data_IF_091044381652
#
_entry.id   IF_091044381652
#
_cell.length_a   1.000
_cell.length_b   1.000
_cell.length_c   1.000
_cell.angle_alpha   90.00
_cell.angle_beta   90.00
_cell.angle_gamma   90.00
#
_symmetry.space_group_name_H-M   'P 1'
#
loop_
_entity.id
_entity.type
_entity.pdbx_description
1 polymer ?
#
# COMPACT_ATOMS: atom_id res chain seq x y z
N UNK A 1 3.58 -19.64 0.58
CA UNK A 1 2.43 -19.36 0.08
C UNK A 1 1.37 -20.58 0.57
N UNK A 2 1.32 -21.08 1.08
CA UNK A 2 0.08 -22.40 1.40
C UNK A 2 -0.68 -21.69 2.68
N UNK A 3 0.06 -20.38 3.41
CA UNK A 3 -1.16 -19.74 3.82
C UNK A 3 -1.96 -18.43 2.99
N UNK A 4 -1.42 -18.42 2.61
CA UNK A 4 -2.04 -17.11 1.00
C UNK A 4 -3.48 -17.89 1.07
N UNK A 5 -2.78 -18.99 -0.12
CA UNK A 5 -4.50 -20.14 -0.35
C UNK A 5 -4.94 -20.29 0.67
N UNK A 6 -4.42 -20.80 2.16
CA UNK A 6 -5.60 -21.07 3.13
C UNK A 6 -6.28 -19.50 3.63
N UNK A 7 -5.82 -18.71 3.70
CA UNK A 7 -6.39 -17.50 3.55
C UNK A 7 -7.54 -17.10 2.19
N UNK A 8 -7.27 -17.63 1.42
CA UNK A 8 -8.30 -17.55 0.33
C UNK A 8 -9.03 -18.24 -0.45
N UNK A 9 -9.00 -19.32 0.59
CA UNK A 9 -10.25 -20.48 0.71
C UNK A 9 -10.93 -20.25 1.97
N UNK A 10 -10.51 -20.00 3.74
CA UNK A 10 -10.93 -20.08 4.89
C UNK A 10 -11.31 -18.91 5.18
N UNK A 11 -11.16 -17.74 5.03
CA UNK A 11 -12.10 -16.04 5.07
C UNK A 11 -12.31 -15.67 3.94
N UNK A 12 -13.39 -15.06 3.87
CA UNK A 12 -13.94 -14.15 2.65
C UNK A 12 -12.93 -12.97 2.64
N UNK A 13 -12.02 -12.77 1.08
CA UNK A 13 -11.07 -12.26 1.10
C UNK A 13 -12.19 -11.53 -0.11
N UNK A 14 -11.94 -9.73 0.01
CA UNK A 14 -12.80 -8.97 -0.89
C UNK A 14 -11.81 -8.46 -2.36
N UNK A 15 -10.65 -8.75 -2.22
CA UNK A 15 -9.15 -8.47 -3.42
C UNK A 15 -8.35 -8.88 -2.66
N UNK A 16 -7.14 -8.94 -4.17
CA UNK A 16 -5.83 -8.99 -3.72
C UNK A 16 -5.38 -8.42 -4.48
N UNK A 17 -4.04 -7.55 -4.24
CA UNK A 17 -3.37 -6.39 -4.69
C UNK A 17 -1.90 -6.74 -4.93
N UNK A 18 -1.36 -6.73 -6.21
CA UNK A 18 0.12 -6.93 -6.25
C UNK A 18 0.84 -5.72 -6.62
N UNK A 19 1.77 -5.04 -5.89
CA UNK A 19 2.42 -3.83 -6.26
C UNK A 19 3.96 -4.30 -7.51
N UNK A 20 3.59 -4.45 -8.29
CA UNK A 20 4.71 -4.70 -9.70
C UNK A 20 6.06 -5.87 -9.03
N UNK A 21 6.27 -5.90 -9.92
CA UNK A 21 7.73 -6.03 -10.21
C UNK A 21 7.56 -7.90 -10.29
N UNK A 22 6.67 -8.13 -10.76
CA UNK A 22 6.89 -9.56 -11.43
C UNK A 22 7.74 -10.10 -12.47
N UNK A 23 8.67 -9.06 -13.12
CA UNK A 23 10.05 -9.25 -13.78
C UNK A 23 11.02 -9.51 -13.22
N UNK A 24 12.07 -9.65 -13.51
CA UNK A 24 13.34 -9.12 -13.12
C UNK A 24 14.08 -8.35 -14.70
N UNK A 25 14.24 -7.27 -14.56
CA UNK A 25 15.11 -6.41 -15.83
C UNK A 25 14.28 -6.41 -17.32
N UNK A 26 12.72 -6.43 -17.21
CA UNK A 26 11.62 -6.28 -17.86
C UNK A 26 11.69 -7.62 -18.57
N UNK A 27 12.27 -9.30 -18.33
CA UNK A 27 12.20 -10.29 -18.94
C UNK A 27 10.71 -10.71 -18.93
N UNK A 28 10.18 -11.40 -19.94
CA UNK A 28 8.92 -11.50 -20.14
C UNK A 28 9.28 -13.06 -20.61
N UNK A 29 9.90 -13.77 -19.95
CA UNK A 29 9.76 -15.14 -20.33
C UNK A 29 9.10 -15.67 -19.51
N UNK A 30 8.74 -15.51 -17.80
CA UNK A 30 7.95 -15.95 -17.33
C UNK A 30 6.83 -15.08 -16.50
N UNK A 31 6.73 -14.12 -17.45
CA UNK A 31 5.55 -13.14 -17.33
C UNK A 31 3.96 -13.58 -17.10
N UNK A 32 3.70 -14.43 -17.77
CA UNK A 32 2.55 -15.19 -18.47
C UNK A 32 2.26 -16.01 -17.11
N UNK A 33 3.47 -16.82 -16.78
CA UNK A 33 3.48 -17.68 -15.53
C UNK A 33 3.15 -17.53 -14.27
N UNK A 34 3.76 -16.03 -14.31
CA UNK A 34 3.35 -15.51 -13.32
C UNK A 34 1.66 -15.27 -12.98
N UNK A 35 1.45 -14.77 -13.63
CA UNK A 35 0.20 -14.27 -13.62
C UNK A 35 -1.00 -15.41 -13.95
N UNK A 36 -0.62 -16.25 -14.08
CA UNK A 36 -0.92 -17.58 -14.43
C UNK A 36 -0.96 -18.20 -12.52
N UNK A 37 0.20 -18.37 -12.16
CA UNK A 37 0.67 -18.88 -10.98
C UNK A 37 -0.32 -18.14 -9.85
N UNK A 38 -0.10 -16.86 -9.65
CA UNK A 38 -1.11 -16.20 -8.88
C UNK A 38 -2.77 -16.26 -8.85
N UNK A 39 -2.99 -16.62 -10.37
CA UNK A 39 -4.36 -16.58 -10.30
C UNK A 39 -5.18 -17.92 -9.62
N UNK A 40 -4.05 -18.92 -10.23
CA UNK A 40 -4.46 -20.38 -9.55
C UNK A 40 -4.23 -19.93 -7.96
N UNK A 41 -3.62 -19.74 -7.60
CA UNK A 41 -3.06 -19.74 -5.96
C UNK A 41 -3.85 -19.12 -5.04
N UNK A 42 -4.50 -17.94 -5.99
CA UNK A 42 -5.73 -17.05 -4.85
C UNK A 42 -6.90 -17.54 -5.75
N UNK A 43 -7.68 -18.40 -7.08
CA UNK A 43 -8.88 -18.44 -7.09
C UNK A 43 -9.50 -19.96 -7.30
N UNK A 44 -8.29 -21.23 -6.49
CA UNK A 44 -8.76 -22.73 -6.70
C UNK A 44 -9.90 -22.68 -6.70
N UNK A 45 -9.87 -23.92 -7.77
CA UNK A 45 -10.96 -24.38 -7.86
C UNK A 45 -12.50 -24.86 -7.53
N UNK A 46 -13.30 -23.46 -7.21
CA UNK A 46 -14.50 -23.14 -7.32
C UNK A 46 -15.68 -22.19 -8.17
N UNK A 47 -16.64 -22.73 -8.54
CA UNK A 47 -17.03 -20.93 -9.66
C UNK A 47 -17.37 -20.03 -8.58
N UNK A 48 -17.57 -19.94 -7.67
CA UNK A 48 -17.05 -18.79 -6.42
C UNK A 48 -15.91 -18.30 -6.26
N UNK A 49 -14.51 -18.62 -7.03
CA UNK A 49 -13.06 -17.79 -6.62
C UNK A 49 -13.36 -17.15 -7.77
N UNK A 50 -13.41 -17.27 -9.10
CA UNK A 50 -13.31 -15.94 -10.17
C UNK A 50 -14.08 -14.92 -9.77
N UNK A 51 -14.88 -14.76 -8.51
CA UNK A 51 -15.42 -13.01 -7.89
C UNK A 51 -14.21 -12.86 -7.37
N UNK A 52 -13.10 -13.14 -6.88
CA UNK A 52 -12.37 -12.49 -6.42
C UNK A 52 -11.37 -11.38 -7.03
N UNK A 53 -11.35 -10.55 -7.07
CA UNK A 53 -10.62 -9.45 -7.43
C UNK A 53 -9.32 -9.75 -7.45
N UNK A 54 -8.12 -9.80 -8.82
CA UNK A 54 -6.40 -9.55 -8.50
C UNK A 54 -6.72 -8.09 -9.37
N UNK A 55 -5.46 -7.38 -8.67
CA UNK A 55 -5.17 -6.34 -8.77
C UNK A 55 -3.83 -6.00 -8.97
N UNK A 56 -3.10 -5.50 -9.91
CA UNK A 56 -1.88 -5.59 -10.46
C UNK A 56 -1.46 -3.99 -11.13
N UNK A 57 -0.38 -3.41 -10.53
CA UNK A 57 0.25 -2.13 -10.35
C UNK A 57 1.05 -2.07 -11.22
N UNK A 58 2.23 -1.80 -12.56
CA UNK A 58 2.88 -2.16 -12.91
C UNK A 58 4.45 -1.96 -11.65
N UNK A 59 5.58 -2.23 -11.71
CA UNK A 59 7.00 -1.50 -11.18
C UNK A 59 7.73 -1.69 -12.39
N UNK A 60 8.39 -0.88 -11.52
CA UNK A 60 10.01 -0.91 -12.71
C UNK A 60 10.62 -1.76 -13.37
N UNK A 61 10.53 -2.92 -12.46
CA UNK A 61 11.09 -4.08 -13.22
C UNK A 61 10.45 -4.90 -14.03
N UNK A 62 9.29 -4.61 -13.82
CA UNK A 62 8.67 -5.01 -14.97
C UNK A 62 8.45 -4.34 -16.84
N UNK A 63 9.60 -3.74 -17.14
CA UNK A 63 9.40 -3.33 -18.25
C UNK A 63 11.02 -2.66 -18.55
N UNK A 64 11.53 -3.76 -19.92
CA UNK A 64 12.90 -3.44 -20.27
C UNK A 64 13.20 -2.47 -21.28
N UNK A 65 14.47 -2.06 -21.12
CA UNK A 65 14.92 -0.66 -21.87
C UNK A 65 14.55 -0.89 -23.38
N UNK A 66 14.43 -2.11 -24.41
CA UNK A 66 14.54 -2.29 -25.41
C UNK A 66 12.62 -1.96 -25.97
N UNK A 67 11.94 -2.34 -25.23
CA UNK A 67 10.34 -2.31 -25.62
C UNK A 67 10.08 -0.63 -24.68
N UNK A 68 10.73 -0.07 -23.48
CA UNK A 68 10.61 1.53 -23.53
C UNK A 68 10.80 2.43 -24.58
N UNK A 69 11.67 1.95 -25.41
CA UNK A 69 12.66 2.64 -26.73
C UNK A 69 11.73 2.76 -27.66
N UNK A 70 11.21 1.04 -27.96
CA UNK A 70 10.70 0.98 -29.56
C UNK A 70 8.96 1.19 -29.34
N UNK A 71 8.71 0.86 -28.16
CA UNK A 71 6.85 1.08 -27.44
C UNK A 71 6.52 2.43 -27.16
N UNK A 72 7.34 3.27 -26.58
CA UNK A 72 7.30 4.57 -25.95
C UNK A 72 6.42 4.14 -24.26
N UNK A 73 5.96 5.13 -23.63
CA UNK A 73 6.11 5.20 -22.09
C UNK A 73 4.60 4.93 -21.77
N UNK A 74 3.89 4.19 -22.74
CA UNK A 74 2.52 3.29 -22.45
C UNK A 74 2.75 2.48 -23.28
N UNK A 75 3.06 2.34 -24.65
CA UNK A 75 2.58 0.80 -24.90
C UNK A 75 3.40 -0.37 -24.67
N UNK A 76 4.44 -0.21 -24.02
CA UNK A 76 5.46 -1.31 -23.07
C UNK A 76 4.86 -1.50 -21.93
N UNK A 77 3.56 -1.34 -21.98
CA UNK A 77 2.75 -2.07 -20.68
C UNK A 77 1.71 -3.15 -21.02
N UNK A 78 2.00 -3.10 -22.56
CA UNK A 78 0.67 -3.58 -23.65
C UNK A 78 0.46 -5.54 -23.12
N UNK A 79 1.42 -5.89 -23.03
CA UNK A 79 1.55 -7.32 -22.64
C UNK A 79 1.14 -7.58 -21.07
N UNK A 80 1.60 -7.04 -20.10
CA UNK A 80 0.94 -7.12 -18.76
C UNK A 80 -0.67 -6.74 -19.02
N UNK A 81 -1.37 -5.56 -19.56
CA UNK A 81 -2.43 -5.43 -19.33
C UNK A 81 -3.60 -6.51 -20.13
N UNK A 82 -2.65 -7.25 -20.87
CA UNK A 82 -3.74 -8.39 -22.05
C UNK A 82 -3.31 -9.45 -21.70
N UNK A 83 -2.05 -9.79 -20.68
CA UNK A 83 -2.47 -10.73 -19.49
C UNK A 83 -3.68 -11.18 -18.64
N UNK A 84 -3.18 -9.58 -18.12
CA UNK A 84 -4.56 -9.01 -16.42
C UNK A 84 -5.61 -9.58 -16.92
N UNK A 85 -6.07 -8.46 -18.41
CA UNK A 85 -7.54 -8.09 -19.26
C UNK A 85 -7.67 -10.11 -19.44
N UNK A 86 -7.51 -11.21 -20.25
CA UNK A 86 -7.27 -12.36 -20.30
C UNK A 86 -7.39 -13.02 -19.30
N UNK A 87 -7.24 -12.79 -18.53
CA UNK A 87 -7.03 -14.23 -16.78
C UNK A 87 -8.10 -13.00 -15.98
N UNK A 88 -8.89 -12.08 -16.31
CA UNK A 88 -10.04 -11.71 -15.44
C UNK A 88 -9.64 -10.66 -14.31
N UNK A 89 -8.60 -10.57 -14.19
CA UNK A 89 -7.75 -9.35 -13.31
C UNK A 89 -8.70 -8.12 -13.50
N UNK A 90 -8.02 -7.14 -12.49
CA UNK A 90 -8.22 -5.77 -12.73
C UNK A 90 -7.39 -5.10 -13.93
N UNK A 91 -8.10 -3.84 -14.72
CA UNK A 91 -7.49 -3.34 -15.45
C UNK A 91 -6.22 -2.75 -15.07
N UNK A 92 -5.02 -2.93 -15.59
CA UNK A 92 -3.74 -1.94 -14.92
C UNK A 92 -4.19 -0.65 -15.61
N UNK A 93 -3.45 0.31 -14.72
CA UNK A 93 -3.07 1.53 -15.17
C UNK A 93 -1.75 1.61 -15.59
N UNK A 94 -2.47 2.54 -17.20
CA UNK A 94 -1.27 2.88 -17.86
C UNK A 94 -1.00 3.83 -18.07
N UNK A 95 -2.07 4.94 -18.75
CA UNK A 95 -1.82 6.17 -18.82
C UNK A 95 -3.14 7.17 -18.26
N UNK A 96 -3.82 6.84 -17.28
CA UNK A 96 -4.93 7.11 -16.53
C UNK A 96 -5.15 5.89 -15.59
N UNK A 97 -5.63 6.65 -14.26
CA UNK A 97 -5.78 5.99 -12.82
C UNK A 97 -7.37 5.41 -13.89
N UNK A 98 -7.03 3.92 -12.82
CA UNK A 98 -8.06 2.88 -12.68
C UNK A 98 -9.18 3.13 -11.74
N UNK A 99 -10.53 3.19 -12.07
CA UNK A 99 -10.86 3.24 -10.53
C UNK A 99 -12.53 1.97 -10.55
N UNK A 100 -12.22 1.54 -9.62
CA UNK A 100 -13.74 0.49 -9.29
C UNK A 100 -14.21 0.50 -8.23
N UNK A 101 -15.16 -0.29 -7.45
CA UNK A 101 -15.83 -0.16 -6.32
C UNK A 101 -15.83 -1.21 -6.02
N UNK A 102 -15.36 -2.22 -4.74
CA UNK A 102 -16.04 -3.03 -4.45
C UNK A 102 -17.16 -2.98 -3.48
N UNK A 103 -17.86 -4.14 -3.67
CA UNK A 103 -19.14 -3.77 -3.17
C UNK A 103 -19.34 -4.67 -1.54
N UNK A 104 -18.38 -3.98 -1.05
CA UNK A 104 -18.50 -4.35 0.63
C UNK A 104 -19.28 -3.57 1.13
N UNK A 105 -20.58 -4.01 1.47
CA UNK A 105 -21.40 -3.06 2.57
C UNK A 105 -22.61 -2.61 1.65
N UNK A 106 -23.44 -1.31 2.68
CA UNK A 106 -24.00 -0.55 1.72
C UNK A 106 -23.45 0.92 1.12
N UNK A 107 -21.59 0.87 1.49
CA UNK A 107 -20.85 2.13 0.91
C UNK A 107 -19.81 1.83 -0.16
N UNK A 108 -19.42 0.50 -0.10
CA UNK A 108 -18.31 0.16 -0.55
C UNK A 108 -16.95 0.66 -0.98
N UNK A 109 -15.87 -0.41 -1.08
CA UNK A 109 -14.53 0.49 -1.07
C UNK A 109 -13.62 1.25 -2.47
N UNK A 110 -13.47 2.25 -2.32
CA UNK A 110 -13.04 2.48 -3.28
C UNK A 110 -11.55 2.58 -3.80
N UNK A 111 -11.44 1.51 -4.81
CA UNK A 111 -9.81 1.07 -5.54
C UNK A 111 -9.54 2.24 -6.31
N UNK A 112 -8.38 2.87 -6.40
CA UNK A 112 -7.65 3.89 -7.53
C UNK A 112 -6.40 3.38 -7.76
N UNK A 113 -6.03 2.47 -9.07
CA UNK A 113 -4.83 2.49 -9.51
C UNK A 113 -4.26 3.47 -9.98
N UNK A 114 -2.93 3.38 -9.85
CA UNK A 114 -2.08 4.00 -10.59
C UNK A 114 -0.59 3.85 -11.10
N UNK A 115 -0.08 4.28 -11.91
CA UNK A 115 1.01 3.90 -12.53
C UNK A 115 2.18 4.68 -12.66
N UNK A 116 3.08 4.35 -11.44
CA UNK A 116 4.39 5.20 -10.83
C UNK A 116 5.39 4.70 -11.81
N UNK A 117 5.47 4.10 -12.21
CA UNK A 117 6.55 3.38 -13.57
C UNK A 117 6.93 3.95 -14.93
N UNK A 118 5.79 4.89 -14.73
CA UNK A 118 5.67 5.26 -16.26
C UNK A 118 6.52 5.87 -17.05
N UNK A 119 7.64 6.44 -15.73
CA UNK A 119 9.15 7.03 -16.50
C UNK A 119 10.13 5.90 -16.64
N UNK A 120 10.08 4.55 -16.34
CA UNK A 120 11.08 3.61 -15.87
C UNK A 120 11.46 3.80 -17.41
N UNK A 121 12.64 3.73 -17.63
CA UNK A 121 13.51 3.54 -19.11
C UNK A 121 12.91 4.44 -20.18
N UNK A 122 12.71 5.58 -19.86
CA UNK A 122 11.96 7.13 -20.29
C UNK A 122 13.44 7.84 -20.40
N UNK A 123 13.92 7.92 -21.73
CA UNK A 123 15.02 8.62 -21.91
C UNK A 123 14.94 10.20 -22.27
N UNK A 124 13.33 10.49 -22.52
CA UNK A 124 12.94 11.60 -22.99
C UNK A 124 12.83 12.53 -22.23
N UNK A 125 12.38 12.42 -20.93
CA UNK A 125 12.57 13.55 -20.06
C UNK A 125 13.92 13.76 -19.41
N UNK A 126 14.83 13.31 -19.61
CA UNK A 126 16.11 13.65 -19.53
C UNK A 126 17.08 15.00 -20.84
N UNK A 127 17.79 15.89 -20.00
CA UNK A 127 18.78 16.91 -20.85
C UNK A 127 19.06 16.60 -21.90
N UNK A 128 19.02 16.80 -23.32
CA UNK A 128 19.83 16.54 -24.29
C UNK A 128 20.99 15.55 -24.31
N UNK A 129 21.96 16.63 -23.44
CA UNK A 129 22.96 16.09 -22.96
C UNK A 129 23.65 14.84 -22.20
N UNK A 130 22.63 14.80 -21.62
CA UNK A 130 22.43 13.31 -20.45
C UNK A 130 22.01 11.99 -21.53
N UNK A 131 20.76 12.41 -22.32
CA UNK A 131 20.36 11.60 -23.44
C UNK A 131 21.48 11.09 -24.65
N UNK A 132 22.03 11.94 -25.09
CA UNK A 132 23.14 11.41 -25.75
C UNK A 132 24.19 10.85 -24.98
N UNK A 133 24.57 10.96 -23.93
CA UNK A 133 25.71 10.22 -23.12
C UNK A 133 24.86 8.71 -23.11
N UNK A 134 23.41 8.89 -22.35
CA UNK A 134 23.44 7.33 -21.85
C UNK A 134 22.88 6.47 -23.18
N UNK A 135 22.59 7.21 -24.66
CA UNK A 135 22.32 7.02 -26.03
C UNK A 135 23.81 6.05 -26.26
N UNK A 136 24.51 6.97 -26.34
CA UNK A 136 25.92 6.51 -26.46
C UNK A 136 26.71 5.37 -25.62
N UNK A 137 25.91 5.03 -24.54
CA UNK A 137 26.51 3.74 -23.64
C UNK A 137 25.55 2.89 -23.75
N UNK A 138 26.05 1.98 -24.90
CA UNK A 138 25.66 0.45 -25.27
C UNK A 138 27.04 -0.11 -24.84
N UNK A 139 27.08 -1.31 -23.90
CA UNK A 139 27.53 -1.64 -22.89
C UNK A 139 28.64 -1.62 -22.40
N UNK A 140 29.49 -0.47 -21.67
CA UNK A 140 30.53 0.07 -21.11
C UNK A 140 30.47 -0.10 -19.57
N UNK A 141 31.32 -1.17 -19.27
CA UNK A 141 30.93 -0.59 -17.32
C UNK A 141 31.69 0.27 -16.89
N UNK A 142 32.06 1.36 -17.14
CA UNK A 142 32.38 2.71 -16.55
C UNK A 142 31.22 3.47 -16.23
N UNK A 143 31.36 3.95 -15.01
CA UNK A 143 30.28 4.59 -14.39
C UNK A 143 30.48 6.74 -15.28
N UNK A 144 29.37 6.65 -14.99
CA UNK A 144 29.37 8.09 -15.74
C UNK A 144 29.81 9.13 -14.83
N UNK A 145 30.83 9.98 -15.36
CA UNK A 145 31.16 10.98 -14.98
C UNK A 145 30.18 12.10 -15.22
N UNK A 146 28.90 12.51 -13.79
CA UNK A 146 28.47 13.90 -14.21
C UNK A 146 29.64 15.14 -14.11
N UNK A 147 30.56 15.13 -14.24
CA UNK A 147 31.14 16.22 -14.15
C UNK A 147 31.76 16.66 -12.37
N UNK A 148 33.13 17.10 -12.61
CA UNK A 148 33.13 17.74 -10.74
C UNK A 148 33.04 18.92 -10.87
N UNK A 149 31.90 19.40 -9.74
CA UNK A 149 31.74 21.28 -9.44
C UNK A 149 33.21 21.52 -9.12
N UNK A 150 33.07 22.94 -9.79
CA UNK A 150 34.39 23.51 -9.47
C UNK A 150 34.55 23.51 -8.20
N UNK A 151 36.18 22.93 -7.90
CA UNK A 151 36.12 22.64 -5.89
C UNK A 151 36.85 24.32 -5.35
N UNK A 152 36.18 25.20 -5.26
CA UNK A 152 36.51 25.90 -3.84
C UNK A 152 35.48 26.00 -2.85
N UNK A 153 35.59 24.96 -2.19
CA UNK A 153 35.47 25.18 -0.63
C UNK A 153 34.54 23.83 0.12
N UNK A 154 35.30 23.17 0.55
CA UNK A 154 35.49 21.93 2.09
C UNK A 154 34.34 20.50 0.96
N UNK A 155 35.49 19.52 1.05
CA UNK A 155 34.25 18.32 1.41
C UNK A 155 34.99 17.26 2.33
N UNK A 156 34.08 16.19 3.04
CA UNK A 156 34.94 15.41 3.96
C UNK A 156 34.77 13.88 3.52
N UNK A 157 35.76 13.43 4.24
CA UNK A 157 36.17 11.83 3.90
C UNK A 157 36.30 11.16 2.51
N UNK A 158 37.67 10.62 2.67
CA UNK A 158 38.10 9.83 1.87
C UNK A 158 37.42 8.52 1.12
N UNK A 159 37.11 8.59 -0.19
CA UNK A 159 36.86 7.38 -0.06
C UNK A 159 37.12 5.81 0.14
N UNK A 160 36.84 4.87 -0.19
CA UNK A 160 37.67 3.34 0.15
C UNK A 160 38.68 3.01 -1.17
N UNK A 161 39.57 2.44 -1.42
CA UNK A 161 40.39 1.89 -2.33
C UNK A 161 40.03 0.67 -2.64
N UNK A 162 38.89 0.28 -3.37
CA UNK A 162 39.09 -0.91 -3.92
C UNK A 162 37.99 -0.84 -5.08
N UNK A 163 39.15 -0.98 -6.53
CA UNK A 163 38.47 -0.42 -7.99
C UNK A 163 37.71 -1.44 -8.70
N UNK A 164 37.73 -2.75 -8.09
CA UNK A 164 37.65 -4.25 -8.89
C UNK A 164 35.97 -4.82 -8.48
N UNK A 165 34.70 -3.91 -7.79
CA UNK A 165 33.35 -4.19 -7.91
C UNK A 165 33.16 -3.47 -9.19
N UNK A 166 33.35 -4.68 -10.18
CA UNK A 166 32.06 -4.68 -11.46
C UNK A 166 30.55 -4.54 -10.90
N UNK A 167 30.59 -3.00 -10.57
CA UNK A 167 28.90 -2.47 -10.30
C UNK A 167 27.83 -3.80 -10.85
N UNK A 168 27.49 -4.31 -10.60
CA UNK A 168 26.72 -5.61 -11.16
C UNK A 168 25.47 -5.03 -11.94
N UNK A 169 25.23 -5.70 -13.38
CA UNK A 169 24.45 -5.09 -14.34
C UNK A 169 22.90 -5.05 -13.69
N UNK A 170 22.48 -5.81 -12.38
CA UNK A 170 21.28 -5.21 -12.03
C UNK A 170 21.47 -3.81 -11.14
N UNK A 171 22.56 -3.25 -10.84
CA UNK A 171 22.66 -1.99 -9.89
C UNK A 171 22.60 -0.94 -11.20
N UNK A 172 23.28 -1.19 -12.22
CA UNK A 172 23.36 -0.51 -13.61
C UNK A 172 21.76 -0.47 -14.27
N UNK A 173 20.99 -1.25 -13.84
CA UNK A 173 19.38 -1.49 -14.69
C UNK A 173 18.63 -1.15 -13.68
N UNK A 174 19.09 -0.82 -12.24
CA UNK A 174 18.41 -0.08 -11.40
C UNK A 174 18.60 1.54 -11.61
N UNK A 175 19.28 2.10 -12.38
CA UNK A 175 20.17 3.65 -12.66
C UNK A 175 18.79 4.56 -13.45
N UNK A 176 17.71 3.86 -13.78
CA UNK A 176 16.93 4.22 -14.99
C UNK A 176 15.87 4.46 -14.50
N UNK A 177 15.67 4.06 -13.32
CA UNK A 177 13.99 3.94 -12.48
C UNK A 177 13.81 5.93 -12.78
N UNK A 178 12.65 5.96 -13.19
CA UNK A 178 12.45 7.18 -13.13
C UNK A 178 10.57 7.45 -12.42
N UNK A 179 10.63 7.21 -11.62
CA UNK A 179 9.65 6.70 -10.80
C UNK A 179 8.44 8.66 -10.56
N UNK A 180 7.54 8.51 -11.18
CA UNK A 180 6.30 9.96 -11.60
C UNK A 180 4.89 9.19 -11.91
N UNK A 181 4.25 10.00 -11.56
CA UNK A 181 2.62 9.99 -11.85
C UNK A 181 2.64 11.03 -13.27
N UNK A 182 2.27 10.77 -14.50
CA UNK A 182 1.87 11.53 -15.36
C UNK A 182 0.71 12.55 -15.32
N UNK A 183 1.37 13.41 -15.84
CA UNK A 183 0.03 14.42 -16.11
C UNK A 183 -1.33 14.19 -16.32
N UNK A 184 -1.55 12.99 -17.21
CA UNK A 184 -2.94 12.81 -17.50
C UNK A 184 -3.16 12.22 -16.95
N UNK A 185 -2.46 11.01 -15.94
CA UNK A 185 -3.06 10.15 -14.23
C UNK A 185 -3.07 11.08 -13.26
N UNK A 186 -2.22 12.65 -13.43
CA UNK A 186 -2.92 13.73 -12.21
C UNK A 186 -4.15 13.93 -12.24
N UNK A 187 -4.14 14.28 -13.51
CA UNK A 187 -5.60 15.20 -13.94
C UNK A 187 -7.19 14.01 -13.89
N UNK A 188 -7.34 12.99 -13.88
CA UNK A 188 -7.70 12.04 -14.05
C UNK A 188 -8.05 11.54 -12.32
N UNK A 189 -6.44 11.40 -11.62
CA UNK A 189 -6.91 11.13 -10.20
C UNK A 189 -7.52 12.51 -9.48
N UNK A 190 -7.13 13.76 -9.68
CA UNK A 190 -7.63 14.73 -9.29
C UNK A 190 -9.49 14.63 -9.61
N UNK A 191 -9.73 13.98 -10.86
CA UNK A 191 -11.67 13.93 -11.41
C UNK A 191 -12.37 13.02 -10.36
N UNK A 192 -11.47 11.82 -10.04
CA UNK A 192 -11.98 11.05 -9.23
C UNK A 192 -11.94 11.20 -8.08
N UNK A 193 -11.17 12.24 -7.22
CA UNK A 193 -10.93 12.46 -5.61
C UNK A 193 -11.69 13.72 -5.64
N UNK A 194 -12.69 14.74 -6.47
CA UNK A 194 -13.15 15.54 -6.39
C UNK A 194 -14.95 14.82 -6.26
N UNK A 195 -15.19 13.57 -6.63
CA UNK A 195 -16.27 13.22 -6.71
C UNK A 195 -17.06 12.89 -5.52
N UNK A 196 -18.46 13.60 -5.24
CA UNK A 196 -18.74 13.85 -4.26
C UNK A 196 -19.12 13.01 -3.02
N UNK A 197 -19.25 11.36 -3.98
CA UNK A 197 -19.51 10.20 -3.76
C UNK A 197 -18.55 9.13 -2.59
N UNK A 198 -17.17 9.92 -3.03
CA UNK A 198 -15.67 9.20 -2.64
C UNK A 198 -15.96 9.68 -1.56
N UNK A 199 -16.05 9.04 -0.19
CA UNK A 199 -16.03 9.75 1.37
C UNK A 199 -14.31 9.57 1.96
N UNK A 200 -13.78 8.68 1.45
CA UNK A 200 -11.92 7.65 1.20
C UNK A 200 -11.49 6.91 -0.38
N UNK A 201 -10.60 6.73 -0.21
CA UNK A 201 -9.93 6.24 -1.54
C UNK A 201 -8.46 5.01 -1.02
N UNK A 202 -8.52 3.90 -1.54
CA UNK A 202 -7.67 2.78 -1.28
C UNK A 202 -6.55 3.28 -2.79
N UNK A 203 -5.52 3.92 -2.66
CA UNK A 203 -4.99 4.11 -3.74
C UNK A 203 -4.01 3.32 -3.78
N UNK A 204 -3.75 2.71 -4.72
CA UNK A 204 -2.57 1.32 -5.02
C UNK A 204 -1.45 1.69 -6.08
N UNK A 205 -0.47 2.23 -5.82
CA UNK A 205 1.00 2.26 -6.66
C UNK A 205 2.16 1.39 -6.44
N UNK A 206 3.24 1.60 -7.27
CA UNK A 206 4.31 0.49 -7.09
C UNK A 206 5.55 1.57 -6.14
N UNK A 207 5.38 2.81 -6.58
CA UNK A 207 6.84 3.62 -5.85
C UNK A 207 6.20 4.26 -4.36
N UNK A 208 7.35 4.80 -4.01
CA UNK A 208 7.10 5.02 -2.51
C UNK A 208 6.25 7.01 -2.77
N UNK A 209 5.67 7.30 -1.81
CA UNK A 209 5.36 8.82 -1.88
C UNK A 209 6.33 9.80 -1.37
N UNK A 210 6.96 8.96 -0.11
CA UNK A 210 7.66 9.16 1.59
C UNK A 210 9.26 9.06 0.74
N UNK A 211 10.35 10.25 1.30
CA UNK A 211 11.99 9.20 1.33
C UNK A 211 11.65 8.36 2.02
N UNK A 212 12.57 7.12 1.59
CA UNK A 212 13.14 6.41 2.38
C UNK A 212 14.17 6.48 3.64
N UNK A 213 13.98 5.45 4.75
CA UNK A 213 14.15 5.90 5.54
C UNK A 213 15.90 5.40 5.82
N UNK A 214 15.95 4.34 4.75
CA UNK A 214 17.40 4.33 4.26
C UNK A 214 18.00 4.93 3.21
N UNK A 215 18.03 6.16 3.55
CA UNK A 215 18.99 6.60 1.59
C UNK A 215 19.33 6.21 1.09
N UNK A 216 19.08 5.99 -0.23
CA UNK A 216 19.73 5.27 -1.40
C UNK A 216 20.78 6.80 -2.20
N UNK A 217 21.96 6.21 -2.89
CA UNK A 217 22.18 7.37 -3.69
C UNK A 217 22.09 6.55 -4.81
N UNK A 218 20.77 6.77 -5.48
CA UNK A 218 20.74 6.23 -7.01
C UNK A 218 20.03 7.51 -7.36
N UNK A 219 20.52 7.71 -9.11
CA UNK A 219 19.56 9.05 -9.75
C UNK A 219 18.14 7.96 -9.77
N UNK A 220 17.43 9.16 -8.99
CA UNK A 220 15.29 9.15 -9.04
C UNK A 220 15.47 7.74 -7.74
N UNK A 221 15.95 7.29 -7.12
CA UNK A 221 15.93 6.81 -5.58
C UNK A 221 14.28 6.78 -5.05
N UNK A 222 13.61 7.94 -5.47
CA UNK A 222 12.36 8.98 -5.01
C UNK A 222 11.72 9.41 -5.86
N UNK A 223 9.91 9.45 -5.66
CA UNK A 223 9.24 9.64 -7.04
C UNK A 223 9.05 11.04 -7.54
N UNK A 224 9.65 11.43 -8.48
CA UNK A 224 10.21 12.87 -8.88
C UNK A 224 9.19 14.06 -8.32
N UNK A 225 7.79 13.68 -8.52
CA UNK A 225 6.45 14.72 -8.29
C UNK A 225 5.78 14.39 -6.70
N UNK A 226 6.50 13.28 -6.32
CA UNK A 226 5.84 13.37 -4.72
C UNK A 226 5.15 14.48 -3.97
N UNK A 227 6.12 15.16 -3.81
CA UNK A 227 5.59 16.65 -3.30
C UNK A 227 4.12 16.87 -3.41
N UNK A 228 3.76 17.09 -5.05
CA UNK A 228 3.17 17.66 -5.65
C UNK A 228 1.60 16.08 -5.35
N UNK A 229 2.07 15.08 -5.85
CA UNK A 229 1.19 14.16 -5.93
C UNK A 229 0.17 14.11 -4.36
N UNK A 230 1.24 13.66 -3.14
CA UNK A 230 1.01 13.84 -1.90
C UNK A 230 0.03 15.30 -1.86
N UNK A 231 0.33 16.38 -1.81
CA UNK A 231 -0.37 17.64 -2.06
C UNK A 231 -1.69 17.77 -2.57
N UNK A 232 -2.11 17.11 -3.55
CA UNK A 232 -3.31 16.68 -4.36
C UNK A 232 -3.96 16.14 -3.68
N UNK A 233 -3.94 14.75 -2.87
CA UNK A 233 -4.23 13.98 -2.09
C UNK A 233 -4.76 14.33 -0.87
N UNK A 234 -4.26 15.31 0.07
CA UNK A 234 -4.59 15.89 1.08
C UNK A 234 -5.43 17.14 1.11
N UNK A 235 -5.44 18.01 -0.53
CA UNK A 235 -6.45 18.95 -0.72
C UNK A 235 -7.56 17.78 -0.62
N UNK A 236 -7.69 17.27 -1.17
CA UNK A 236 -9.06 16.27 -1.41
C UNK A 236 -10.13 16.94 0.09
N UNK A 237 -9.36 16.74 1.09
CA UNK A 237 -9.74 16.60 2.27
C UNK A 237 -10.42 15.23 3.02
N UNK A 238 -10.07 13.93 2.48
CA UNK A 238 -10.33 12.85 2.56
C UNK A 238 -9.26 11.97 2.90
N UNK A 239 -9.73 10.85 3.74
CA UNK A 239 -8.50 9.74 3.95
C UNK A 239 -8.14 9.05 2.66
N UNK A 240 -7.39 8.88 2.50
CA UNK A 240 -6.92 8.12 1.42
C UNK A 240 -5.62 7.25 1.73
N UNK A 241 -5.63 5.95 1.56
CA UNK A 241 -5.26 4.75 2.13
C UNK A 241 -3.94 4.42 1.11
N UNK A 242 -2.84 5.04 0.81
CA UNK A 242 -1.68 4.50 -0.28
C UNK A 242 -0.85 3.37 0.33
N UNK A 243 -1.46 2.24 -0.90
CA UNK A 243 -0.35 0.95 -0.60
C UNK A 243 0.31 0.84 -1.62
N UNK A 244 1.76 0.55 -1.88
CA UNK A 244 2.62 0.30 -2.48
C UNK A 244 3.93 -0.91 -1.94
N UNK A 245 4.88 -0.32 -3.13
CA UNK A 245 5.41 -1.69 -2.51
C UNK A 245 7.42 -0.78 -3.27
N UNK A 246 8.29 -1.46 -4.09
CA UNK A 246 9.48 -1.20 -4.47
C UNK A 246 10.42 -1.13 -3.24
N UNK A 247 10.70 -0.90 -2.25
CA UNK A 247 11.38 -0.18 -0.68
C UNK A 247 11.61 -1.47 -0.41
N UNK A 248 11.25 -2.55 -0.83
CA UNK A 248 11.44 -3.64 0.30
C UNK A 248 11.01 -3.97 1.60
N UNK A 249 10.58 -2.86 2.31
CA UNK A 249 10.42 -2.27 3.74
C UNK A 249 8.99 -2.24 4.17
N UNK A 250 8.43 -2.44 5.33
CA UNK A 250 7.24 -2.77 5.71
C UNK A 250 6.67 -0.99 6.27
N UNK A 251 7.54 0.23 5.97
CA UNK A 251 7.07 1.03 6.85
C UNK A 251 5.68 1.51 6.64
N UNK A 252 4.87 1.98 7.96
CA UNK A 252 3.50 2.75 8.13
C UNK A 252 3.66 3.93 8.09
N UNK A 253 3.08 5.06 7.26
CA UNK A 253 3.55 6.03 7.80
C UNK A 253 2.18 7.34 7.68
N UNK A 254 1.94 8.21 8.65
CA UNK A 254 0.90 9.13 7.83
C UNK A 254 1.00 10.61 7.90
N UNK A 255 0.58 11.22 6.57
CA UNK A 255 0.94 12.52 6.41
C UNK A 255 -0.48 13.08 6.33
N UNK A 256 -0.48 13.89 7.35
CA UNK A 256 -1.64 15.20 7.66
C UNK A 256 -1.20 16.61 7.03
N UNK A 257 -2.25 17.29 6.88
CA UNK A 257 -1.84 18.70 6.54
C UNK A 257 -2.99 19.50 7.23
N UNK A 258 -2.22 20.01 8.30
CA UNK A 258 -2.77 21.30 9.09
C UNK A 258 -4.27 21.80 8.56
N UNK A 259 -3.86 22.58 7.31
CA UNK A 259 -5.19 23.09 6.56
C UNK A 259 -6.37 22.12 6.04
N UNK A 260 -5.99 20.76 6.02
CA UNK A 260 -7.12 20.10 5.55
C UNK A 260 -7.11 19.04 6.76
N UNK A 261 -8.23 19.71 7.93
CA UNK A 261 -7.88 18.57 8.93
C UNK A 261 -8.58 16.68 8.82
N UNK A 262 -9.41 17.10 7.93
CA UNK A 262 -9.90 15.48 7.57
C UNK A 262 -9.03 14.65 6.32
N UNK A 263 -8.22 15.72 5.77
CA UNK A 263 -7.37 15.12 4.74
C UNK A 263 -6.04 13.86 5.51
N UNK A 264 -6.05 13.21 5.12
CA UNK A 264 -4.99 11.73 5.47
C UNK A 264 -4.50 11.02 4.95
N UNK A 265 -3.17 11.09 4.54
CA UNK A 265 -2.61 10.05 3.59
C UNK A 265 -1.86 9.08 4.03
N UNK A 266 -2.38 7.84 4.47
CA UNK A 266 -1.91 6.93 4.97
C UNK A 266 -1.18 5.77 4.16
N UNK A 267 0.61 5.82 3.93
CA UNK A 267 0.90 4.96 3.35
C UNK A 267 1.57 3.48 3.95
N UNK A 268 0.95 2.73 3.59
CA UNK A 268 1.29 1.40 3.99
C UNK A 268 2.14 0.46 2.47
N UNK A 269 3.15 0.33 3.12
CA UNK A 269 4.16 -0.79 1.92
C UNK A 269 4.13 -2.36 2.19
N UNK A 270 3.99 -2.83 1.27
CA UNK A 270 3.57 -4.18 1.37
C UNK A 270 5.81 -4.46 1.13
N UNK A 271 5.75 -5.86 1.96
CA UNK A 271 7.14 -6.44 2.00
C UNK A 271 7.07 -7.13 0.49
N UNK A 272 8.50 -7.76 0.41
CA UNK A 272 9.06 -8.47 -1.09
C UNK A 272 7.83 -9.91 -0.63
N UNK A 273 7.25 -10.53 -1.79
CA UNK A 273 6.71 -11.70 -1.42
C UNK A 273 7.65 -12.94 -0.76
N UNK A 274 8.51 -13.02 -1.35
CA UNK A 274 8.97 -14.03 -0.41
C UNK A 274 9.79 -13.51 1.29
N UNK A 275 9.86 -12.90 1.72
CA UNK A 275 9.67 -11.89 3.04
C UNK A 275 7.75 -12.10 3.77
N UNK A 276 7.12 -12.14 3.05
CA UNK A 276 5.30 -12.23 3.59
C UNK A 276 4.42 -11.30 2.42
N UNK A 277 3.53 -10.92 3.48
CA UNK A 277 2.68 -10.16 2.92
C UNK A 277 1.43 -9.26 4.14
N UNK A 278 1.07 -8.41 3.83
CA UNK A 278 0.02 -7.87 5.12
C UNK A 278 -1.40 -8.23 4.39
N UNK A 279 -1.63 -8.52 5.56
CA UNK A 279 -3.62 -8.27 5.26
C UNK A 279 -4.16 -6.77 5.86
N UNK A 280 -5.09 -6.51 5.52
CA UNK A 280 -6.12 -4.78 5.81
C UNK A 280 -7.41 -5.09 5.83
N UNK A 281 -7.80 -4.76 7.14
CA UNK A 281 -9.11 -4.83 6.93
C UNK A 281 -9.44 -3.36 7.33
N UNK A 282 -10.47 -2.81 6.67
CA UNK A 282 -11.35 -1.75 6.56
C UNK A 282 -12.39 -1.40 7.54
N UNK A 283 -12.46 -0.44 8.24
CA UNK A 283 -13.67 -0.29 9.29
C UNK A 283 -14.49 1.03 8.45
N UNK A 284 -15.72 0.64 7.83
CA UNK A 284 -16.17 2.00 7.74
C UNK A 284 -17.53 2.15 8.35
N UNK A 285 -17.95 3.35 7.94
CA UNK A 285 -19.54 3.28 8.62
C UNK A 285 -20.71 2.82 7.77
N UNK A 286 -22.07 2.65 8.07
CA UNK A 286 -22.89 2.71 7.40
C UNK A 286 -23.01 4.46 6.63
N UNK A 287 -22.48 5.32 6.35
CA UNK A 287 -22.12 6.41 5.49
C UNK A 287 -21.73 6.62 4.65
N UNK A 288 -20.35 5.11 4.80
CA UNK A 288 -19.21 4.60 3.78
C UNK A 288 -17.71 5.92 4.52
N UNK A 289 -18.33 6.46 5.69
CA UNK A 289 -16.64 7.21 6.11
C UNK A 289 -15.72 5.62 6.79
N UNK A 290 -14.27 6.36 6.34
CA UNK A 290 -13.14 5.07 6.62
C UNK A 290 -13.14 5.52 8.39
N UNK A 291 -13.14 4.75 9.07
CA UNK A 291 -12.57 4.65 10.70
C UNK A 291 -11.57 4.09 11.15
N UNK A 292 -10.61 3.35 10.41
CA UNK A 292 -9.84 2.85 10.81
C UNK A 292 -9.37 1.73 9.72
N UNK A 293 -8.46 1.37 10.15
CA UNK A 293 -7.34 0.13 9.22
C UNK A 293 -6.66 -0.51 10.31
N UNK A 294 -7.09 -2.24 10.28
CA UNK A 294 -6.26 -3.13 10.95
C UNK A 294 -4.97 -3.73 9.84
N UNK A 295 -3.95 -3.59 10.36
CA UNK A 295 -2.98 -3.84 9.43
C UNK A 295 -2.12 -5.17 10.25
N UNK A 296 -2.83 -6.73 9.13
CA UNK A 296 -1.86 -7.99 10.27
C UNK A 296 -0.62 -8.04 8.94
N UNK A 297 0.33 -8.22 9.79
CA UNK A 297 1.49 -8.41 9.12
C UNK A 297 1.63 -10.29 9.10
N UNK A 298 1.69 -10.78 7.73
CA UNK A 298 2.44 -12.05 7.55
C UNK A 298 3.76 -12.36 7.46
N UNK A 299 4.60 -12.96 7.99
CA UNK A 299 6.14 -12.80 7.73
C UNK A 299 6.35 -14.24 7.43
N UNK A 300 7.05 -14.59 6.40
CA UNK A 300 7.84 -15.81 6.40
C UNK A 300 9.20 -15.88 6.95
N UNK A 301 9.19 -16.65 7.98
CA UNK A 301 10.45 -17.31 8.60
C UNK A 301 11.43 -17.76 7.57
N UNK A 302 12.80 -17.38 7.28
CA UNK A 302 13.20 -17.70 5.95
C UNK A 302 14.24 -19.25 6.34
N UNK A 303 14.51 -19.43 7.49
CA UNK A 303 14.48 -20.88 8.35
C UNK A 303 14.07 -22.18 7.53
N UNK A 304 12.69 -22.21 7.40
CA UNK A 304 11.97 -23.20 7.55
C UNK A 304 10.25 -22.93 6.24
N UNK A 305 10.46 -21.76 5.74
CA UNK A 305 9.64 -21.36 4.78
C UNK A 305 7.98 -20.97 5.23
N UNK A 306 8.33 -21.08 7.13
CA UNK A 306 6.97 -21.12 7.63
C UNK A 306 6.19 -19.76 7.44
N UNK A 307 4.89 -19.28 7.35
CA UNK A 307 4.47 -17.98 7.69
C UNK A 307 3.86 -17.81 8.81
N UNK A 308 4.23 -16.57 9.14
CA UNK A 308 4.15 -16.33 11.17
C UNK A 308 2.78 -15.33 11.13
N UNK A 309 1.95 -15.00 11.63
CA UNK A 309 1.17 -13.71 11.96
C UNK A 309 2.18 -12.85 12.85
N UNK A 310 2.41 -11.56 12.56
CA UNK A 310 3.24 -11.06 13.31
C UNK A 310 2.06 -9.74 14.41
N UNK A 311 2.73 -8.69 14.61
CA UNK A 311 1.82 -7.64 15.65
C UNK A 311 1.04 -6.47 14.11
N UNK A 312 -0.29 -7.21 15.48
CA UNK A 312 -1.29 -6.13 14.40
C UNK A 312 -1.08 -4.72 14.99
N UNK A 313 -1.43 -3.75 14.18
CA UNK A 313 -1.43 -2.82 14.01
C UNK A 313 -2.24 -1.73 13.67
N UNK A 314 -2.85 -1.00 14.50
CA UNK A 314 -4.12 -0.03 14.01
C UNK A 314 -4.31 1.25 13.74
N UNK A 315 -4.97 2.08 12.77
CA UNK A 315 -4.63 3.09 11.96
C UNK A 315 -6.09 3.64 11.77
N UNK A 316 -5.94 5.00 12.99
CA UNK A 316 -7.20 5.69 13.07
C UNK A 316 -7.42 6.54 11.89
N UNK A 317 -8.31 6.73 11.48
CA UNK A 317 -8.41 8.01 10.21
C UNK A 317 -9.49 9.08 10.78
N UNK A 318 -9.86 8.57 12.06
CA UNK A 318 -10.95 9.72 13.00
C UNK A 318 -10.25 10.64 13.18
N UNK A 319 -10.60 12.04 13.32
CA UNK A 319 -9.57 13.16 13.66
C UNK A 319 -10.15 13.32 15.10
N UNK A 320 -11.76 13.00 15.22
CA UNK A 320 -12.14 13.10 16.57
C UNK A 320 -13.44 13.39 16.78
N UNK A 321 -14.51 12.03 17.59
CA UNK A 321 -15.79 12.15 17.80
C UNK A 321 -17.02 11.23 17.93
N UNK A 322 -17.75 11.14 18.46
CA UNK A 322 -18.81 10.07 18.62
C UNK A 322 -19.77 9.93 17.07
N UNK A 323 -20.16 10.71 16.15
CA UNK A 323 -20.79 10.61 14.94
C UNK A 323 -20.28 9.29 14.00
N UNK A 324 -19.47 8.44 14.35
CA UNK A 324 -19.39 7.48 13.65
C UNK A 324 -19.68 6.02 14.10
N UNK A 325 -19.92 6.20 15.09
CA UNK A 325 -20.64 4.62 16.00
C UNK A 325 -22.02 4.02 14.76
N UNK A 326 -22.13 3.17 15.17
CA UNK A 326 -23.46 2.50 14.73
C UNK A 326 -24.06 2.28 16.43
N UNK A 327 -25.62 1.82 16.01
CA UNK A 327 -26.11 1.82 17.85
C UNK A 327 -25.73 0.69 18.61
N UNK A 328 -25.31 0.14 18.07
CA UNK A 328 -24.64 -1.50 18.86
C UNK A 328 -23.36 -1.48 19.86
N UNK A 329 -22.60 -0.61 18.62
CA UNK A 329 -21.22 -0.23 18.85
C UNK A 329 -21.49 1.05 20.23
N UNK A 330 -22.68 1.88 19.84
CA UNK A 330 -22.98 2.77 21.15
C UNK A 330 -23.24 2.01 22.35
N UNK A 331 -24.15 0.96 22.13
CA UNK A 331 -24.98 1.00 23.66
C UNK A 331 -23.63 -0.34 24.55
N UNK A 332 -22.85 -1.01 23.41
CA UNK A 332 -22.01 -1.33 24.37
C UNK A 332 -20.92 -0.28 24.76
N UNK A 333 -20.48 0.62 24.55
CA UNK A 333 -19.97 1.80 24.84
C UNK A 333 -20.46 2.26 26.26
N UNK A 334 -21.43 2.20 26.19
CA UNK A 334 -22.70 2.66 27.20
C UNK A 334 -22.38 1.57 28.49
N UNK A 335 -22.40 -0.09 27.92
CA UNK A 335 -22.59 -0.80 29.11
C UNK A 335 -21.01 -0.65 30.04
N UNK A 336 -20.14 -0.60 29.14
CA UNK A 336 -18.67 -0.61 29.64
C UNK A 336 -18.43 0.35 30.49
N UNK A 337 -19.25 1.62 30.36
CA UNK A 337 -19.06 2.76 31.19
C UNK A 337 -19.80 2.38 32.43
N UNK A 338 -20.94 2.16 32.18
CA UNK A 338 -21.53 1.48 33.46
C UNK A 338 -21.51 0.66 34.08
N UNK A 339 -20.96 -0.46 33.53
CA UNK A 339 -19.79 -1.54 34.39
C UNK A 339 -18.29 -1.23 35.29
N UNK A 340 -17.56 -0.36 34.17
CA UNK A 340 -16.79 0.98 34.57
C UNK A 340 -17.04 1.73 36.13
N UNK A 341 -17.81 2.26 35.79
CA UNK A 341 -18.85 2.91 37.24
C UNK A 341 -18.86 2.40 38.14
N UNK A 342 -19.79 1.11 37.82
CA UNK A 342 -20.06 0.07 39.09
C UNK A 342 -18.95 -0.35 39.62
N UNK A 343 -18.03 -0.70 38.78
CA UNK A 343 -16.75 -1.32 39.97
C UNK A 343 -15.71 -0.36 40.12
N UNK A 344 -15.81 1.20 40.00
CA UNK A 344 -14.82 1.70 39.93
C UNK A 344 -13.31 1.53 39.74
N UNK A 345 -13.18 1.27 38.56
CA UNK A 345 -12.00 0.75 37.77
C UNK A 345 -12.86 0.71 36.27
N UNK A 346 -11.87 1.61 35.39
CA UNK A 346 -11.93 1.57 34.19
C UNK A 346 -10.92 0.76 33.23
N UNK A 347 -10.54 -0.17 33.74
CA UNK A 347 -9.79 -1.33 32.73
C UNK A 347 -10.48 -2.61 33.32
N UNK A 348 -10.61 -2.78 31.72
CA UNK A 348 -11.42 -4.30 31.45
C UNK A 348 -11.09 -4.95 30.90
N UNK A 349 -11.41 -6.46 30.80
CA UNK A 349 -10.51 -7.67 30.20
C UNK A 349 -11.25 -8.52 29.25
N UNK A 350 -10.98 -9.27 28.25
CA UNK A 350 -11.57 -9.79 27.09
C UNK A 350 -12.59 -10.56 27.93
N UNK A 351 -12.66 -11.31 28.59
CA UNK A 351 -13.94 -11.99 29.33
C UNK A 351 -14.74 -11.24 29.81
N UNK A 352 -14.18 -10.55 30.40
CA UNK A 352 -15.57 -9.55 31.39
C UNK A 352 -16.55 -8.90 29.75
N UNK A 353 -15.80 -8.04 28.63
CA UNK A 353 -16.39 -7.56 27.84
C UNK A 353 -17.19 -8.33 27.26
N UNK A 354 -17.10 -9.77 27.09
CA UNK A 354 -17.91 -10.91 26.10
C UNK A 354 -18.85 -11.28 27.40
N UNK A 355 -18.64 -11.14 28.21
CA UNK A 355 -19.77 -11.35 29.15
C UNK A 355 -21.09 -10.40 29.34
N UNK A 356 -20.56 -9.25 29.11
CA UNK A 356 -21.27 -7.57 29.20
C UNK A 356 -21.84 -7.81 27.58
N UNK A 357 -21.13 -7.81 26.27
CA UNK A 357 -21.75 -8.65 25.57
C UNK A 357 -22.77 -9.49 25.34
N UNK A 358 -22.79 -10.52 25.86
CA UNK A 358 -23.65 -11.88 26.00
C UNK A 358 -24.74 -11.14 26.81
N UNK A 359 -24.28 -10.92 27.88
CA UNK A 359 -25.44 -10.28 28.43
C UNK A 359 -26.61 -9.42 27.64
N UNK A 360 -26.74 -8.97 26.58
CA UNK A 360 -26.96 -7.91 25.84
C UNK A 360 -27.73 -8.90 24.37
N UNK A 361 -27.47 -10.02 24.22
CA UNK A 361 -27.57 -10.58 22.51
C UNK A 361 -27.33 -9.78 21.87
N UNK A 362 -25.90 -9.15 21.97
CA UNK A 362 -25.47 -8.26 20.75
C UNK A 362 -24.87 -9.17 19.55
N UNK A 363 -25.80 -9.43 18.21
CA UNK A 363 -25.20 -10.26 17.32
C UNK A 363 -23.87 -8.97 16.81
N UNK A 364 -22.86 -8.97 17.33
CA UNK A 364 -22.10 -8.15 17.02
C UNK A 364 -20.75 -8.81 16.91
N UNK A 365 -19.39 -8.48 16.17
CA UNK A 365 -17.81 -8.72 16.05
C UNK A 365 -17.98 -7.58 17.08
N UNK A 366 -17.27 -8.15 18.39
CA UNK A 366 -17.06 -7.98 19.46
C UNK A 366 -15.85 -7.05 19.52
N UNK A 367 -14.81 -7.88 18.54
CA UNK A 367 -13.02 -7.11 18.36
C UNK A 367 -13.52 -5.91 17.36
N UNK A 368 -14.12 -5.94 16.35
CA UNK A 368 -14.62 -5.17 15.23
C UNK A 368 -15.08 -3.77 15.97
N UNK A 369 -16.00 -3.65 17.16
CA UNK A 369 -16.90 -2.61 17.72
C UNK A 369 -16.23 -2.07 18.58
N UNK A 370 -14.72 -2.70 19.28
CA UNK A 370 -13.70 -2.22 20.03
C UNK A 370 -12.99 -1.52 19.38
N UNK A 371 -12.30 -2.03 17.79
CA UNK A 371 -11.91 -1.22 17.03
C UNK A 371 -12.12 0.19 16.82
N UNK A 372 -13.68 -0.39 16.47
CA UNK A 372 -14.13 1.30 15.98
C UNK A 372 -14.52 2.21 17.50
N UNK A 373 -14.66 1.72 18.63
CA UNK A 373 -14.23 2.45 19.83
C UNK A 373 -13.14 3.07 20.51
N UNK A 374 -11.46 2.17 19.92
CA UNK A 374 -10.68 2.57 19.62
C UNK A 374 -10.30 3.45 18.86
N UNK A 375 -10.76 3.37 17.71
CA UNK A 375 -10.72 4.30 16.78
C UNK A 375 -11.14 6.14 17.03
N UNK A 376 -12.53 5.93 17.59
CA UNK A 376 -12.87 7.14 18.29
C UNK A 376 -12.45 7.51 19.24
N UNK A 377 -11.54 7.01 19.86
CA UNK A 377 -10.87 7.30 21.13
C UNK A 377 -11.72 7.16 22.44
N UNK A 378 -13.21 6.28 22.61
CA UNK A 378 -13.60 5.99 23.66
C UNK A 378 -12.91 5.16 24.48
N UNK A 379 -12.62 4.10 24.04
CA UNK A 379 -11.70 3.69 24.73
C UNK A 379 -9.97 3.43 24.58
N UNK A 380 -9.38 3.05 25.01
CA UNK A 380 -7.90 2.79 25.19
C UNK A 380 -7.51 1.00 25.27
N UNK A 381 -7.07 0.12 23.75
CA UNK A 381 -6.86 -1.18 23.82
C UNK A 381 -5.24 -0.88 23.91
N UNK A 382 -4.80 -1.68 25.06
CA UNK A 382 -3.44 -1.93 25.22
C UNK A 382 -3.29 -3.72 24.73
N UNK A 383 -2.39 -3.43 24.11
CA UNK A 383 -1.84 -4.87 23.52
C UNK A 383 -2.80 -5.60 22.25
N UNK A 384 -3.19 -4.47 21.36
CA UNK A 384 -3.79 -4.39 20.02
C UNK A 384 -3.03 -5.51 19.25
N UNK A 385 -1.34 -5.18 19.52
CA UNK A 385 -0.49 -6.33 18.58
C UNK A 385 -0.86 -7.73 19.01
N UNK A 386 -0.99 -8.36 19.89
CA UNK A 386 -1.73 -9.51 20.64
C UNK A 386 -2.80 -9.53 20.52
N UNK A 387 -3.04 -11.07 20.27
CA UNK A 387 -4.65 -12.05 20.59
C UNK A 387 -5.61 -11.17 21.19
N UNK A 388 -6.86 -10.93 21.00
CA UNK A 388 -7.91 -10.24 21.64
C UNK A 388 -8.22 -11.01 23.27
N UNK A 389 -7.80 -12.00 23.27
CA UNK A 389 -7.54 -12.29 24.85
C UNK A 389 -6.69 -11.91 26.15
N UNK A 390 -5.74 -11.44 25.51
CA UNK A 390 -4.89 -10.67 26.24
C UNK A 390 -4.86 -9.20 26.21
N UNK A 391 -5.74 -8.38 25.57
CA UNK A 391 -6.58 -7.27 25.21
C UNK A 391 -6.87 -6.54 26.98
N UNK A 392 -5.99 -5.11 26.79
CA UNK A 392 -6.50 -4.49 28.53
C UNK A 392 -7.34 -3.37 27.56
N UNK A 393 -8.16 -3.16 28.31
CA UNK A 393 -9.56 -2.18 27.34
C UNK A 393 -9.47 -1.25 28.13
N UNK A 394 -9.59 0.19 28.22
CA UNK A 394 -9.45 1.05 29.10
C UNK A 394 -10.45 2.03 28.92
N UNK A 395 -11.96 1.91 29.77
CA UNK A 395 -13.11 3.10 28.89
C UNK A 395 -12.08 4.38 29.67
N UNK A 396 -12.84 5.45 28.64
CA UNK A 396 -12.04 6.47 28.88
C UNK A 396 -13.46 7.62 29.51
N UNK A 397 -13.05 8.54 31.02
CA UNK A 397 -14.11 9.14 30.99
C UNK A 397 -14.00 10.10 30.08
N UNK A 398 -15.70 10.91 29.93
CA UNK A 398 -15.93 11.77 28.77
C UNK A 398 -14.96 13.26 29.35
#
# INVERSE_FOLDING_TARGET
MTKLRRLTTSKPLDSIAFMGDFTSRGDKTFIASAFQHFTLLCRAQGRSSKALPLIFVPGNHDVNRDDARELGPTEKFSEMASLAARLGWQTVPVDQPVHFRLPTGSAGANFILVNTAIGSWELQNLPAFLRDRLEALSPSTEPVDLGSPDISGHSPATPPSDPDKEASDDEYYGQMDTPYISREMLAGLQELLQQPDMRYGIMIGHHNLLPQKTPRITPYAEMLNSGFVRTQLLQGNKPIVYLHGHIHADPVEIVNDPRFPDGKLICISAPEIQSGFNELVFFTTDQGELVGIRLIPYRTNVADGTVMEGEHCFISTMSNGKAFLNNDTFDLLRRLRDHATRRGNGLLFWDEITEIAASAELGLDLEDSLLMLQAARFVEIDGLTKANSAWRIKVRDE
#
